data_IF_556649553297
#
_entry.id   IF_556649553297
#
_cell.length_a   1.000
_cell.length_b   1.000
_cell.length_c   1.000
_cell.angle_alpha   90.00
_cell.angle_beta   90.00
_cell.angle_gamma   90.00
#
_symmetry.space_group_name_H-M   'P 1'
#
loop_
_entity.id
_entity.type
_entity.pdbx_description
1 polymer ?
#
# COMPACT_ATOMS: atom_id res chain seq x y z
N UNK A 1 -84.14 21.38 15.34
CA UNK A 1 -82.65 21.00 15.84
C UNK A 1 -82.01 20.86 14.15
N UNK A 2 -81.36 21.23 14.04
CA UNK A 2 -80.68 20.64 12.71
C UNK A 2 -79.12 21.26 13.42
N UNK A 3 -78.31 19.97 13.07
CA UNK A 3 -76.67 19.84 13.32
C UNK A 3 -76.02 20.97 12.60
N UNK A 4 -75.28 21.75 12.58
CA UNK A 4 -74.40 22.54 11.32
C UNK A 4 -73.03 21.96 12.29
N UNK A 5 -71.98 21.07 10.68
CA UNK A 5 -70.87 20.51 10.98
C UNK A 5 -69.76 22.17 10.95
N UNK A 6 -68.76 22.07 11.63
CA UNK A 6 -67.73 22.52 11.48
C UNK A 6 -66.48 22.20 10.66
N UNK A 7 -65.90 23.29 9.69
CA UNK A 7 -65.16 22.71 8.32
C UNK A 7 -63.73 21.97 9.16
N UNK A 8 -63.03 21.48 7.99
CA UNK A 8 -61.80 21.06 8.10
C UNK A 8 -60.75 22.28 7.24
N UNK A 9 -60.23 22.31 8.60
CA UNK A 9 -58.84 23.32 7.71
C UNK A 9 -57.85 22.32 7.00
N UNK A 10 -57.45 22.68 5.42
CA UNK A 10 -56.19 21.41 4.99
C UNK A 10 -54.95 22.33 5.82
N UNK A 11 -54.36 21.45 6.42
CA UNK A 11 -53.04 21.01 6.96
C UNK A 11 -52.27 21.35 5.77
N UNK A 12 -51.37 22.40 5.89
CA UNK A 12 -50.55 22.80 4.56
C UNK A 12 -49.55 21.29 4.88
N UNK A 13 -49.74 20.20 3.60
CA UNK A 13 -48.99 19.17 3.99
C UNK A 13 -47.32 19.54 3.73
N UNK A 14 -46.47 19.41 4.91
CA UNK A 14 -45.37 19.59 4.95
C UNK A 14 -44.88 18.76 4.05
N UNK A 15 -44.46 18.93 3.40
CA UNK A 15 -42.91 17.83 2.68
C UNK A 15 -42.60 17.15 3.54
N UNK A 16 -42.11 16.01 3.44
CA UNK A 16 -41.00 15.19 4.20
C UNK A 16 -40.19 16.54 4.78
N UNK A 17 -39.67 16.05 6.34
CA UNK A 17 -39.08 16.70 7.24
C UNK A 17 -38.19 15.84 8.20
N UNK A 18 -36.87 16.45 7.76
CA UNK A 18 -35.77 16.13 8.34
C UNK A 18 -35.09 16.84 9.46
N UNK A 19 -34.64 15.93 10.71
CA UNK A 19 -34.08 16.54 11.51
C UNK A 19 -32.82 16.22 11.77
N UNK A 20 -31.73 17.17 12.59
CA UNK A 20 -30.33 17.13 12.47
C UNK A 20 -30.02 15.61 13.26
N UNK A 21 -30.92 15.22 13.96
CA UNK A 21 -30.68 14.12 14.91
C UNK A 21 -31.14 12.82 14.07
N UNK A 22 -31.19 13.04 13.01
CA UNK A 22 -31.13 11.99 12.01
C UNK A 22 -32.89 10.88 11.99
N UNK A 23 -33.95 11.88 12.55
CA UNK A 23 -35.37 11.40 12.54
C UNK A 23 -36.13 12.34 11.01
N UNK A 24 -37.03 11.22 10.27
CA UNK A 24 -37.47 12.24 9.42
C UNK A 24 -38.89 12.12 9.56
N UNK A 25 -40.05 13.20 9.95
CA UNK A 25 -41.47 13.32 10.22
C UNK A 25 -42.07 13.83 8.97
N UNK A 26 -43.26 13.53 8.95
CA UNK A 26 -44.23 13.53 7.97
C UNK A 26 -44.06 12.83 6.58
N UNK A 27 -43.59 11.55 6.36
CA UNK A 27 -43.71 10.84 5.59
C UNK A 27 -45.21 10.58 5.95
N UNK A 28 -45.51 10.50 3.96
CA UNK A 28 -47.23 10.22 3.84
C UNK A 28 -47.08 8.61 4.00
N UNK A 29 -48.27 8.03 4.52
CA UNK A 29 -48.93 6.92 4.82
C UNK A 29 -49.02 6.04 3.67
N UNK A 30 -48.81 6.74 2.52
CA UNK A 30 -48.46 5.65 1.33
C UNK A 30 -47.29 5.04 0.80
N UNK A 31 -46.24 5.73 1.42
CA UNK A 31 -44.87 5.79 1.30
C UNK A 31 -44.05 4.64 2.34
N UNK A 32 -43.11 4.35 1.99
CA UNK A 32 -42.34 3.40 2.62
C UNK A 32 -41.81 4.12 3.88
N UNK A 33 -41.94 3.91 5.16
CA UNK A 33 -41.25 4.64 6.41
C UNK A 33 -39.90 3.69 7.21
N UNK A 34 -39.63 3.06 6.23
CA UNK A 34 -38.31 2.16 6.89
C UNK A 34 -37.24 2.53 6.09
N UNK A 35 -36.44 2.03 6.38
CA UNK A 35 -34.90 1.75 5.62
C UNK A 35 -34.39 1.84 3.80
N UNK A 36 -35.78 1.34 3.43
CA UNK A 36 -35.93 0.51 2.06
C UNK A 36 -36.29 1.72 1.28
N UNK A 37 -37.24 2.52 2.03
CA UNK A 37 -38.06 4.03 1.34
C UNK A 37 -37.20 4.88 1.17
N UNK A 38 -37.33 6.20 0.25
CA UNK A 38 -36.65 7.20 0.14
C UNK A 38 -36.49 8.32 1.21
N UNK A 39 -37.50 8.04 2.39
CA UNK A 39 -37.06 8.62 3.40
C UNK A 39 -35.93 8.03 4.14
N UNK A 40 -35.85 6.62 3.89
CA UNK A 40 -34.80 5.99 4.71
C UNK A 40 -33.16 6.55 3.59
N UNK A 41 -33.11 6.89 2.37
CA UNK A 41 -32.15 7.06 1.59
C UNK A 41 -31.99 8.78 1.91
N UNK A 42 -33.12 9.15 2.19
CA UNK A 42 -32.89 11.00 2.72
C UNK A 42 -31.84 10.85 3.68
N UNK A 43 -31.93 10.17 4.88
CA UNK A 43 -31.46 10.29 6.34
C UNK A 43 -30.04 9.78 6.18
N UNK A 44 -30.14 8.37 5.34
CA UNK A 44 -28.49 8.12 4.64
C UNK A 44 -27.74 8.90 4.31
N UNK A 45 -28.33 9.49 3.25
CA UNK A 45 -27.66 11.20 1.98
C UNK A 45 -27.27 12.12 3.27
N UNK A 46 -27.92 12.41 4.30
CA UNK A 46 -27.37 13.26 5.42
C UNK A 46 -26.64 12.61 6.28
N UNK A 47 -26.65 11.71 6.58
CA UNK A 47 -25.94 11.12 7.58
C UNK A 47 -24.02 10.72 7.14
N UNK A 48 -24.03 10.69 5.98
CA UNK A 48 -22.83 10.43 5.18
C UNK A 48 -22.06 12.06 5.36
N UNK A 49 -22.43 13.09 6.02
CA UNK A 49 -22.23 14.49 5.71
C UNK A 49 -20.95 14.15 7.29
N UNK A 50 -21.15 13.48 8.24
CA UNK A 50 -20.65 13.59 9.18
C UNK A 50 -20.04 12.25 9.59
N UNK A 51 -19.91 10.69 8.26
CA UNK A 51 -19.06 9.39 8.71
C UNK A 51 -18.45 9.29 7.58
N UNK A 52 -17.22 9.42 7.10
CA UNK A 52 -16.01 9.37 5.96
C UNK A 52 -16.32 8.31 5.36
N UNK A 53 -16.04 7.10 6.43
CA UNK A 53 -16.03 5.89 5.50
C UNK A 53 -17.44 5.27 5.00
N UNK A 54 -18.34 6.11 5.07
CA UNK A 54 -20.08 5.59 4.42
C UNK A 54 -20.29 6.53 3.14
N UNK A 55 -19.65 7.55 3.68
CA UNK A 55 -19.77 8.37 1.60
C UNK A 55 -19.14 7.33 0.59
N UNK A 56 -18.05 6.90 0.94
CA UNK A 56 -18.04 5.90 -0.54
C UNK A 56 -18.56 4.94 -0.97
N UNK A 57 -19.46 4.50 -0.09
CA UNK A 57 -20.94 3.31 -0.55
C UNK A 57 -21.75 4.41 -1.26
N UNK A 58 -21.71 5.12 -1.10
CA UNK A 58 -23.07 6.18 -1.03
C UNK A 58 -22.99 7.22 -2.09
N UNK A 59 -22.01 8.14 -1.65
CA UNK A 59 -21.75 9.25 -2.99
C UNK A 59 -20.80 8.50 -3.71
N UNK A 60 -20.21 7.11 -3.45
CA UNK A 60 -19.29 6.67 -4.61
C UNK A 60 -17.79 7.27 -4.48
N UNK A 61 -17.57 6.93 -5.19
CA UNK A 61 -15.41 7.58 -5.57
C UNK A 61 -15.83 7.84 -6.34
N UNK A 62 -15.14 9.00 -7.32
CA UNK A 62 -14.37 9.25 -8.49
C UNK A 62 -13.37 8.30 -9.01
N UNK A 63 -13.83 7.53 -10.23
CA UNK A 63 -13.13 6.39 -10.13
C UNK A 63 -11.77 6.62 -11.28
N UNK A 64 -12.07 7.79 -12.00
CA UNK A 64 -10.72 8.92 -12.77
C UNK A 64 -9.41 8.77 -11.96
N UNK A 65 -9.65 9.06 -10.96
CA UNK A 65 -8.14 9.07 -10.10
C UNK A 65 -7.56 7.55 -9.42
N UNK A 66 -8.67 6.56 -9.96
CA UNK A 66 -7.96 5.63 -9.36
C UNK A 66 -6.36 5.07 -10.18
N UNK A 67 -5.81 5.87 -11.15
CA UNK A 67 -4.96 5.67 -12.14
C UNK A 67 -4.95 4.96 -13.59
N UNK A 68 -6.57 4.29 -13.20
CA UNK A 68 -7.34 3.68 -14.52
C UNK A 68 -7.63 4.43 -15.86
N UNK A 69 -6.92 4.09 -16.76
CA UNK A 69 -7.59 5.09 -18.02
C UNK A 69 -8.90 4.09 -18.85
N UNK A 70 -9.79 4.52 -18.19
CA UNK A 70 -11.68 4.04 -18.19
C UNK A 70 -11.77 4.18 -19.55
N UNK A 71 -11.30 5.30 -20.07
CA UNK A 71 -11.72 5.58 -21.62
C UNK A 71 -10.98 4.56 -22.71
N UNK A 72 -10.20 4.21 -22.24
CA UNK A 72 -9.21 3.43 -23.31
C UNK A 72 -10.49 2.62 -24.38
N UNK A 73 -10.69 2.53 -25.03
CA UNK A 73 -11.44 2.09 -26.41
C UNK A 73 -10.70 0.86 -27.21
N UNK A 74 -9.53 0.84 -26.77
CA UNK A 74 -8.74 -0.21 -28.30
C UNK A 74 -7.72 -1.01 -26.97
N UNK A 75 -7.48 -0.80 -25.90
CA UNK A 75 -6.73 -1.94 -24.54
C UNK A 75 -7.30 -2.25 -23.38
N UNK A 76 -7.11 -4.16 -23.82
CA UNK A 76 -7.53 -3.98 -22.12
C UNK A 76 -6.42 -4.02 -21.01
N UNK A 77 -7.71 -3.33 -19.82
CA UNK A 77 -7.38 -3.13 -19.01
C UNK A 77 -6.36 -4.01 -17.93
N UNK A 78 -6.58 -5.32 -18.15
CA UNK A 78 -5.96 -6.17 -17.38
C UNK A 78 -4.61 -6.42 -17.95
N UNK A 79 -4.13 -6.37 -18.77
CA UNK A 79 -2.88 -6.96 -19.36
C UNK A 79 -1.92 -6.11 -18.73
N UNK A 80 -2.13 -4.40 -18.71
CA UNK A 80 -0.86 -3.43 -18.04
C UNK A 80 -1.92 -3.12 -16.43
N UNK A 81 -2.26 -4.15 -15.56
CA UNK A 81 -2.96 -4.17 -14.56
C UNK A 81 -1.66 -4.36 -12.98
N UNK A 82 -1.34 -3.42 -12.38
CA UNK A 82 -0.11 -3.18 -11.06
C UNK A 82 -0.86 -3.72 -10.21
N UNK A 83 -1.91 -4.65 -10.14
CA UNK A 83 -2.66 -4.69 -8.90
C UNK A 83 -3.27 -3.74 -8.30
N UNK A 84 -4.21 -4.43 -7.28
CA UNK A 84 -5.37 -3.35 -6.38
C UNK A 84 -4.78 -2.45 -5.81
N UNK A 85 -3.36 -2.77 -5.31
CA UNK A 85 -3.14 -1.49 -4.96
C UNK A 85 -2.01 -0.35 -5.76
N UNK A 86 -2.36 -0.74 -6.99
CA UNK A 86 -0.67 0.29 -7.92
C UNK A 86 -2.22 1.23 -8.19
N UNK A 87 -1.32 2.55 -7.99
CA UNK A 87 -1.42 3.85 -8.34
C UNK A 87 -1.34 3.77 -9.94
N UNK A 88 -0.94 3.16 -10.24
CA UNK A 88 -0.11 3.33 -12.24
C UNK A 88 -0.71 1.72 -12.26
N UNK A 89 -0.49 1.67 -13.77
CA UNK A 89 -0.64 0.34 -14.65
C UNK A 89 0.94 -0.28 -14.60
N UNK A 90 1.05 -1.27 -14.70
CA UNK A 90 2.72 -2.13 -14.90
C UNK A 90 3.22 -1.14 -15.97
N UNK A 91 4.46 -0.81 -15.89
CA UNK A 91 5.47 -0.18 -17.01
C UNK A 91 5.24 -1.68 -18.07
N UNK A 92 5.91 -0.63 -19.10
CA UNK A 92 6.50 -1.72 -20.42
C UNK A 92 7.61 -2.83 -20.07
N UNK A 93 8.54 -2.14 -18.96
CA UNK A 93 9.66 -3.17 -18.69
C UNK A 93 9.59 -4.41 -17.36
N UNK A 94 7.90 -3.78 -17.02
CA UNK A 94 7.39 -5.06 -15.37
C UNK A 94 7.15 -5.81 -16.05
N UNK A 95 6.12 -5.83 -17.47
CA UNK A 95 5.52 -7.03 -18.54
C UNK A 95 6.31 -7.99 -18.29
N UNK A 96 6.65 -9.14 -18.41
CA UNK A 96 6.99 -10.30 -18.97
C UNK A 96 6.49 -10.37 -20.35
N UNK A 97 7.37 -10.27 -21.44
CA UNK A 97 6.85 -11.02 -22.72
C UNK A 97 7.90 -11.84 -23.22
N UNK A 98 7.25 -12.53 -23.94
CA UNK A 98 7.88 -14.00 -24.38
C UNK A 98 8.51 -12.93 -26.06
N UNK A 99 9.78 -13.11 -25.29
CA UNK A 99 10.64 -12.63 -26.76
C UNK A 99 11.39 -14.03 -27.21
N UNK A 100 11.50 -13.88 -28.57
CA UNK A 100 12.87 -15.00 -28.70
C UNK A 100 14.35 -15.15 -28.32
N UNK A 101 14.28 -16.32 -28.21
CA UNK A 101 15.06 -16.88 -27.33
C UNK A 101 16.53 -16.16 -27.65
N UNK A 102 16.84 -15.77 -29.09
CA UNK A 102 18.30 -15.00 -29.22
C UNK A 102 18.29 -13.50 -28.38
N UNK A 103 17.12 -12.96 -27.71
CA UNK A 103 17.07 -11.89 -26.99
C UNK A 103 17.24 -12.08 -25.70
N UNK A 104 17.26 -12.89 -25.08
CA UNK A 104 18.30 -13.85 -24.11
C UNK A 104 19.30 -13.54 -23.56
N UNK A 105 19.74 -12.09 -24.33
CA UNK A 105 21.37 -12.39 -23.89
C UNK A 105 21.95 -12.18 -23.10
N UNK A 106 21.40 -11.52 -21.76
CA UNK A 106 22.27 -11.90 -20.69
C UNK A 106 22.44 -13.21 -20.05
N UNK A 107 21.93 -13.81 -20.62
CA UNK A 107 22.20 -15.67 -20.14
C UNK A 107 23.68 -15.97 -20.76
N UNK A 108 23.69 -15.12 -21.59
CA UNK A 108 25.44 -16.01 -23.09
C UNK A 108 26.66 -15.01 -22.21
N UNK A 109 26.08 -13.67 -22.03
CA UNK A 109 27.09 -12.21 -21.90
C UNK A 109 26.67 -11.77 -20.52
N UNK A 110 26.48 -11.81 -19.68
CA UNK A 110 26.61 -11.07 -18.43
C UNK A 110 28.02 -11.03 -18.05
N UNK A 111 28.93 -12.12 -17.94
CA UNK A 111 30.17 -11.51 -17.24
C UNK A 111 30.93 -10.40 -18.45
N UNK A 112 30.59 -10.44 -19.30
CA UNK A 112 31.06 -9.65 -20.49
C UNK A 112 30.44 -8.21 -20.70
N UNK A 113 29.22 -7.76 -20.09
CA UNK A 113 28.26 -6.57 -20.09
C UNK A 113 29.14 -5.72 -19.52
N UNK A 114 29.15 -4.46 -19.73
CA UNK A 114 30.18 -3.89 -18.85
C UNK A 114 28.90 -2.79 -17.88
N UNK A 115 29.54 -2.30 -16.89
CA UNK A 115 28.58 -1.74 -16.12
C UNK A 115 27.93 -0.48 -16.50
N UNK A 116 26.64 -0.15 -16.31
CA UNK A 116 26.06 1.51 -17.17
C UNK A 116 26.75 2.52 -16.13
N UNK A 117 27.33 3.23 -16.94
CA UNK A 117 28.00 4.39 -16.06
C UNK A 117 27.18 5.80 -16.96
N UNK A 118 26.28 6.47 -15.94
CA UNK A 118 25.57 7.84 -16.00
C UNK A 118 26.56 8.36 -16.95
N UNK A 119 27.45 8.66 -16.78
CA UNK A 119 28.62 9.76 -17.63
C UNK A 119 28.24 9.09 -19.39
N UNK A 120 28.23 8.14 -19.55
CA UNK A 120 28.83 7.75 -20.76
C UNK A 120 26.92 7.56 -21.56
N UNK A 121 26.61 7.87 -20.85
CA UNK A 121 24.87 7.39 -21.74
C UNK A 121 24.50 9.00 -22.43
N UNK A 122 23.83 8.61 -23.63
CA UNK A 122 23.46 9.79 -24.75
C UNK A 122 22.23 10.17 -23.58
N UNK A 123 21.92 11.57 -24.04
CA UNK A 123 21.45 12.77 -23.28
C UNK A 123 19.65 11.95 -23.10
N UNK A 124 19.15 11.37 -24.89
CA UNK A 124 17.95 11.22 -24.81
C UNK A 124 17.74 9.52 -23.87
N UNK A 125 18.63 8.62 -23.74
CA UNK A 125 18.62 7.37 -22.68
C UNK A 125 18.37 8.09 -21.08
N UNK A 126 19.48 9.34 -21.18
CA UNK A 126 18.99 9.81 -19.52
C UNK A 126 17.81 10.59 -19.51
N UNK A 127 16.72 11.13 -20.43
CA UNK A 127 15.37 11.85 -20.74
C UNK A 127 14.93 10.15 -20.52
N UNK A 128 14.89 9.20 -21.24
CA UNK A 128 14.31 7.92 -20.91
C UNK A 128 14.17 7.61 -19.48
N UNK A 129 15.40 7.26 -18.63
CA UNK A 129 15.33 6.65 -17.26
C UNK A 129 14.53 7.76 -16.57
N UNK A 130 14.51 9.12 -16.90
CA UNK A 130 14.04 9.97 -15.82
C UNK A 130 12.71 10.08 -16.40
N UNK A 131 11.90 9.62 -17.31
CA UNK A 131 10.50 10.07 -17.47
C UNK A 131 10.12 8.31 -17.38
N UNK A 132 10.47 7.35 -17.44
CA UNK A 132 9.95 6.17 -17.50
C UNK A 132 10.31 5.35 -16.31
N UNK A 133 11.39 6.16 -15.31
CA UNK A 133 11.54 5.04 -14.01
C UNK A 133 11.64 5.89 -12.80
N UNK A 134 10.44 6.90 -12.74
CA UNK A 134 9.87 7.44 -11.55
C UNK A 134 9.91 6.52 -10.14
N UNK A 135 10.38 7.91 -9.15
CA UNK A 135 11.00 7.55 -7.39
C UNK A 135 11.62 6.54 -7.48
N UNK A 136 12.59 6.06 -9.14
CA UNK A 136 13.94 5.06 -8.38
C UNK A 136 15.34 5.95 -8.77
N UNK A 137 16.26 5.14 -7.79
CA UNK A 137 17.29 5.90 -8.15
C UNK A 137 18.03 6.35 -9.36
N UNK A 138 17.59 5.85 -10.61
CA UNK A 138 17.72 5.73 -11.70
C UNK A 138 17.23 7.49 -12.10
N UNK A 139 16.28 7.63 -12.05
CA UNK A 139 15.48 9.19 -12.23
C UNK A 139 16.70 10.31 -11.54
N UNK A 140 16.88 9.82 -9.79
CA UNK A 140 17.88 11.00 -9.43
C UNK A 140 19.31 11.10 -10.33
N UNK A 141 19.97 9.76 -10.74
CA UNK A 141 20.83 9.60 -11.11
C UNK A 141 21.02 10.62 -12.76
N UNK A 142 19.80 9.92 -13.55
CA UNK A 142 20.09 10.80 -15.07
C UNK A 142 19.67 12.22 -14.71
N UNK A 143 19.08 12.83 -13.74
CA UNK A 143 18.24 14.23 -13.23
C UNK A 143 19.77 15.05 -12.75
N UNK A 144 20.74 14.28 -11.94
CA UNK A 144 22.35 14.72 -11.69
C UNK A 144 22.57 14.89 -13.21
N UNK A 145 23.21 13.59 -13.89
CA UNK A 145 23.83 14.14 -15.01
C UNK A 145 22.88 15.35 -15.92
N UNK A 146 22.14 15.28 -16.56
CA UNK A 146 21.23 16.40 -16.99
C UNK A 146 21.72 17.40 -16.65
N UNK A 147 21.62 17.54 -15.28
CA UNK A 147 21.94 18.31 -14.26
C UNK A 147 23.37 19.13 -14.68
N UNK A 148 24.90 18.11 -15.15
CA UNK A 148 26.27 18.35 -15.41
C UNK A 148 26.01 18.63 -16.77
N UNK A 149 25.22 18.46 -17.45
CA UNK A 149 25.26 18.83 -19.09
C UNK A 149 24.59 19.92 -19.43
N UNK A 150 24.19 21.12 -18.28
CA UNK A 150 23.39 22.19 -18.30
C UNK A 150 22.02 22.01 -18.63
N UNK A 151 21.35 20.98 -18.37
CA UNK A 151 19.63 20.87 -18.56
C UNK A 151 19.30 21.18 -17.23
N UNK A 152 18.17 22.23 -17.19
CA UNK A 152 17.72 22.52 -16.12
C UNK A 152 16.16 21.98 -16.08
N UNK A 153 15.39 21.40 -14.89
CA UNK A 153 13.94 20.88 -14.93
C UNK A 153 13.08 22.42 -14.35
N UNK A 154 11.92 22.62 -15.03
CA UNK A 154 11.00 23.75 -14.88
C UNK A 154 10.14 22.87 -13.86
N UNK A 155 9.83 22.89 -12.91
CA UNK A 155 8.99 22.34 -12.09
C UNK A 155 7.34 22.45 -12.42
N UNK A 156 6.93 24.15 -12.96
CA UNK A 156 5.88 24.03 -13.11
C UNK A 156 5.53 23.27 -14.28
N UNK A 157 6.42 23.43 -15.80
CA UNK A 157 6.04 23.01 -16.65
C UNK A 157 6.24 21.49 -16.92
N UNK A 158 6.99 20.73 -15.69
CA UNK A 158 7.72 19.58 -15.93
C UNK A 158 8.47 18.97 -17.31
N UNK A 159 9.16 19.98 -17.78
CA UNK A 159 10.02 19.56 -18.58
C UNK A 159 11.30 20.07 -18.12
N UNK A 160 12.45 19.16 -19.12
CA UNK A 160 13.69 19.43 -18.79
C UNK A 160 13.96 20.68 -19.83
N UNK A 161 14.86 21.66 -19.90
CA UNK A 161 15.37 22.76 -20.72
C UNK A 161 16.72 23.23 -20.78
N UNK A 162 17.16 23.68 -21.35
CA UNK A 162 18.84 24.00 -22.10
C UNK A 162 18.55 25.35 -22.61
N UNK A 163 19.84 26.40 -22.43
CA UNK A 163 19.96 27.28 -23.36
C UNK A 163 20.09 27.08 -24.98
N UNK A 164 19.56 27.61 -25.86
CA UNK A 164 19.76 27.25 -27.13
C UNK A 164 21.24 27.92 -27.44
N UNK A 165 21.99 26.94 -28.23
CA UNK A 165 23.71 27.44 -28.29
C UNK A 165 23.63 29.09 -29.14
N UNK A 166 22.84 29.19 -29.80
CA UNK A 166 22.69 30.33 -30.71
C UNK A 166 21.66 31.64 -30.21
N UNK A 167 21.63 31.51 -28.79
CA UNK A 167 19.95 32.53 -28.42
C UNK A 167 20.98 33.56 -27.91
N UNK A 168 20.47 34.86 -27.79
CA UNK A 168 21.05 35.59 -27.63
C UNK A 168 21.21 36.09 -26.10
N UNK A 169 21.81 37.19 -25.29
CA UNK A 169 21.93 37.01 -23.60
C UNK A 169 20.87 37.31 -23.64
N UNK A 170 20.39 36.90 -21.89
CA UNK A 170 19.42 36.54 -21.39
C UNK A 170 18.65 38.21 -21.27
N UNK A 171 17.33 38.16 -21.80
CA UNK A 171 16.92 39.98 -21.50
C UNK A 171 16.54 39.99 -20.26
N UNK A 172 17.12 40.25 -18.91
CA UNK A 172 16.57 40.44 -17.55
C UNK A 172 15.36 41.46 -17.45
N UNK A 173 14.33 40.91 -17.46
CA UNK A 173 12.92 42.07 -17.14
C UNK A 173 12.77 41.87 -15.85
N UNK A 174 13.56 42.70 -14.71
CA UNK A 174 13.13 43.07 -13.35
C UNK A 174 13.96 42.17 -12.80
N UNK A 175 14.99 41.95 -12.74
CA UNK A 175 15.72 40.77 -11.75
C UNK A 175 15.56 39.70 -11.73
N UNK A 176 14.59 38.97 -11.64
CA UNK A 176 13.90 37.58 -11.38
C UNK A 176 13.34 36.35 -12.78
N UNK A 177 12.58 37.43 -13.13
CA UNK A 177 12.63 36.67 -14.90
C UNK A 177 13.69 36.91 -15.74
N UNK A 178 13.58 35.97 -16.67
CA UNK A 178 14.50 36.02 -17.76
C UNK A 178 13.76 35.33 -19.00
N UNK A 179 14.03 36.13 -20.26
CA UNK A 179 13.13 36.23 -21.21
C UNK A 179 13.94 35.58 -22.23
N UNK A 180 14.17 34.12 -22.79
CA UNK A 180 15.12 33.71 -23.55
C UNK A 180 15.15 32.66 -24.62
N UNK A 181 15.33 31.97 -25.54
CA UNK A 181 14.75 31.31 -26.56
C UNK A 181 15.40 30.07 -25.61
N UNK A 182 14.89 28.95 -25.28
CA UNK A 182 15.41 27.52 -24.51
C UNK A 182 15.09 26.64 -25.74
N UNK A 183 16.03 24.97 -25.49
CA UNK A 183 15.74 24.04 -26.48
C UNK A 183 14.92 23.19 -24.62
N UNK A 184 13.92 23.30 -25.15
CA UNK A 184 12.85 22.32 -24.44
C UNK A 184 13.00 20.62 -24.69
N UNK A 185 13.18 19.54 -24.17
CA UNK A 185 12.95 18.36 -24.46
C UNK A 185 11.25 18.12 -23.92
N UNK A 186 10.32 17.76 -25.22
CA UNK A 186 9.24 17.31 -25.46
C UNK A 186 9.09 15.50 -24.92
N UNK A 187 8.85 14.95 -24.32
CA UNK A 187 8.74 13.77 -23.76
C UNK A 187 7.43 13.14 -24.61
N UNK A 188 6.42 13.77 -25.46
CA UNK A 188 5.70 12.96 -25.66
C UNK A 188 6.14 12.68 -27.31
N UNK A 189 6.87 13.98 -27.85
CA UNK A 189 7.33 13.93 -29.39
C UNK A 189 8.50 13.37 -29.57
N UNK A 190 8.95 12.93 -28.37
CA UNK A 190 10.45 12.73 -28.18
C UNK A 190 11.47 13.22 -28.98
N UNK A 191 11.43 14.66 -28.80
CA UNK A 191 12.37 15.11 -29.95
C UNK A 191 12.65 16.98 -29.02
N UNK A 192 13.47 17.33 -29.39
CA UNK A 192 13.94 18.89 -28.69
C UNK A 192 13.61 20.14 -29.68
N UNK A 193 12.72 20.85 -28.81
CA UNK A 193 11.72 21.93 -29.77
C UNK A 193 11.95 23.21 -28.90
N UNK A 194 12.77 24.00 -29.99
CA UNK A 194 12.95 25.33 -29.86
C UNK A 194 11.59 26.07 -28.67
N UNK A 195 11.72 26.97 -27.83
CA UNK A 195 10.84 27.55 -27.08
C UNK A 195 11.26 29.39 -26.54
N UNK A 196 10.74 29.94 -26.77
CA UNK A 196 10.31 31.53 -26.22
C UNK A 196 9.88 30.90 -24.90
N UNK A 197 10.36 30.70 -23.80
CA UNK A 197 10.25 31.15 -22.50
C UNK A 197 10.37 32.70 -21.85
N UNK A 198 9.30 32.27 -20.78
CA UNK A 198 10.04 33.44 -19.74
C UNK A 198 10.05 33.09 -18.43
N UNK A 199 11.02 32.57 -17.59
CA UNK A 199 11.73 31.74 -16.70
C UNK A 199 11.89 32.82 -15.60
N UNK A 200 11.21 32.31 -14.61
CA UNK A 200 11.10 32.47 -13.14
C UNK A 200 12.55 31.54 -12.49
N UNK A 201 13.49 32.26 -11.71
CA UNK A 201 14.57 31.34 -11.33
C UNK A 201 14.38 30.51 -10.16
N UNK A 202 13.12 30.84 -9.67
CA UNK A 202 12.37 30.09 -8.95
C UNK A 202 11.75 29.01 -9.26
N UNK A 203 11.18 28.64 -10.69
CA UNK A 203 10.78 27.96 -10.76
C UNK A 203 11.69 27.03 -11.39
N UNK A 204 12.90 26.88 -11.20
CA UNK A 204 14.03 26.22 -12.05
C UNK A 204 14.57 25.06 -10.76
N UNK A 205 14.60 23.98 -11.10
CA UNK A 205 15.21 22.97 -10.04
C UNK A 205 16.61 22.53 -9.64
N UNK A 206 16.86 23.05 -8.47
CA UNK A 206 18.41 23.39 -8.06
C UNK A 206 19.04 21.89 -8.33
N UNK A 207 20.32 21.62 -7.32
CA UNK A 207 20.94 20.26 -7.84
C UNK A 207 19.98 19.66 -7.14
N UNK A 208 20.07 18.05 -7.70
CA UNK A 208 19.23 17.13 -7.75
C UNK A 208 20.08 16.52 -6.55
N UNK A 209 20.00 16.19 -5.51
CA UNK A 209 20.34 15.56 -4.06
C UNK A 209 19.24 13.88 -3.97
N UNK A 210 20.33 12.78 -3.45
CA UNK A 210 19.99 11.91 -3.36
C UNK A 210 19.59 11.73 -2.01
N UNK A 211 18.13 11.37 -1.51
CA UNK A 211 18.08 10.89 -0.44
C UNK A 211 18.79 10.22 0.48
N UNK A 212 19.37 10.44 1.20
CA UNK A 212 20.22 9.22 1.97
C UNK A 212 22.03 9.47 2.32
N UNK A 213 22.22 10.55 1.67
CA UNK A 213 23.91 10.94 1.50
C UNK A 213 23.98 12.99 2.25
N UNK A 214 24.36 12.34 4.01
CA UNK A 214 24.32 13.47 4.81
C UNK A 214 25.81 12.82 5.07
N UNK A 215 26.88 13.67 3.92
CA UNK A 215 28.33 13.92 4.28
C UNK A 215 27.98 15.56 4.47
N UNK A 216 28.57 15.51 5.49
CA UNK A 216 29.04 16.78 5.88
C UNK A 216 30.18 17.42 5.17
N UNK A 217 30.40 18.40 4.97
CA UNK A 217 31.49 19.04 4.43
C UNK A 217 31.31 20.25 4.15
N UNK A 218 31.76 21.30 5.03
CA UNK A 218 32.10 22.65 5.28
C UNK A 218 32.73 23.23 4.27
N UNK A 219 32.38 24.20 4.18
CA UNK A 219 32.97 25.56 3.70
C UNK A 219 34.35 25.95 3.06
N UNK A 220 33.97 25.84 1.45
CA UNK A 220 35.42 26.77 0.97
C UNK A 220 34.77 27.83 0.01
N UNK A 221 34.68 29.09 0.44
CA UNK A 221 34.32 30.31 -0.41
C UNK A 221 35.34 30.73 -1.17
N UNK A 222 34.61 31.35 -2.43
CA UNK A 222 35.45 32.24 -3.28
C UNK A 222 34.79 32.87 -4.03
N UNK A 223 34.05 34.73 -3.60
CA UNK A 223 33.18 35.64 -3.69
C UNK A 223 32.21 35.96 -4.35
N UNK A 224 31.36 36.27 -4.08
CA UNK A 224 31.10 37.97 -4.02
C UNK A 224 30.03 38.32 -2.85
N UNK A 225 30.23 39.04 -2.09
CA UNK A 225 29.49 39.90 -0.87
C UNK A 225 29.21 41.20 -1.32
N UNK A 226 29.07 42.28 -0.52
CA UNK A 226 26.94 41.73 -0.12
C UNK A 226 26.10 43.32 -0.56
N UNK A 227 25.20 43.34 0.04
CA UNK A 227 24.49 44.42 0.62
C UNK A 227 23.02 44.05 0.91
N UNK A 228 22.15 44.07 1.97
CA UNK A 228 21.83 44.56 3.37
C UNK A 228 21.29 43.88 4.49
N UNK A 229 22.37 43.56 5.04
CA UNK A 229 21.84 43.08 6.94
C UNK A 229 20.75 44.47 7.56
N UNK A 230 19.81 44.15 8.33
CA UNK A 230 19.66 43.53 9.48
C UNK A 230 18.45 44.23 10.26
N UNK A 231 17.92 43.20 11.20
CA UNK A 231 17.32 43.48 12.66
C UNK A 231 16.42 42.62 13.13
N UNK A 232 16.73 41.61 13.82
CA UNK A 232 17.13 41.40 15.15
C UNK A 232 15.95 41.88 16.33
N UNK A 233 15.35 41.10 17.50
CA UNK A 233 15.36 39.82 17.77
C UNK A 233 14.64 40.14 18.89
N UNK A 234 14.80 38.84 19.99
CA UNK A 234 14.02 38.82 21.63
C UNK A 234 12.67 38.30 21.48
N UNK A 235 12.71 37.49 22.81
CA UNK A 235 13.44 36.41 23.34
C UNK A 235 13.01 35.79 24.20
N UNK A 236 13.41 35.24 24.97
CA UNK A 236 13.95 33.41 25.71
C UNK A 236 12.24 33.78 26.84
N UNK A 237 11.88 31.99 26.79
CA UNK A 237 10.81 32.01 28.27
C UNK A 237 10.53 30.12 28.39
N UNK A 238 11.71 29.63 29.11
CA UNK A 238 11.24 28.43 29.45
C UNK A 238 10.00 27.76 30.64
N UNK A 239 9.81 26.68 30.63
CA UNK A 239 9.67 26.04 31.64
C UNK A 239 8.57 24.57 31.38
N UNK A 240 8.82 23.67 31.63
CA UNK A 240 8.58 22.85 33.20
C UNK A 240 6.71 21.62 32.68
N UNK A 241 7.15 20.40 32.63
CA UNK A 241 5.83 19.57 32.90
C UNK A 241 5.38 19.51 34.31
N UNK A 242 3.92 18.73 34.72
CA UNK A 242 3.47 18.56 35.53
C UNK A 242 2.76 17.51 35.21
N UNK A 243 2.32 16.34 35.85
CA UNK A 243 1.19 14.95 36.03
C UNK A 243 0.51 15.37 37.23
N UNK A 244 -0.59 15.38 37.55
CA UNK A 244 -1.95 14.36 38.09
C UNK A 244 -2.67 13.81 38.07
N UNK A 245 -2.58 12.48 39.57
CA UNK A 245 -3.21 11.44 39.39
C UNK A 245 -4.47 11.43 40.56
N UNK A 246 -5.16 10.33 40.55
CA UNK A 246 -6.25 9.69 41.14
C UNK A 246 -7.72 10.22 41.10
N UNK A 247 -8.39 9.63 40.63
CA UNK A 247 -9.92 8.76 41.62
C UNK A 247 -10.65 9.16 42.39
N UNK A 248 -11.90 8.71 42.73
CA UNK A 248 -12.69 7.54 42.76
C UNK A 248 -14.43 7.90 42.67
N UNK A 249 -15.09 7.14 41.60
CA UNK A 249 -16.40 6.55 42.04
C UNK A 249 -17.50 7.21 43.23
N UNK A 250 -18.90 6.48 43.03
CA UNK A 250 -19.44 5.49 43.26
C UNK A 250 -20.00 4.80 42.03
N UNK A 251 -20.99 3.67 42.57
CA UNK A 251 -21.69 2.33 42.07
C UNK A 251 -23.37 2.76 41.56
N UNK A 252 -23.50 1.96 40.38
CA UNK A 252 -25.52 1.43 40.55
C UNK A 252 -25.68 0.24 39.92
N UNK A 253 -26.26 -0.17 41.15
CA UNK A 253 -26.70 -2.28 40.54
C UNK A 253 -27.36 -2.27 39.56
N UNK A 254 -27.78 -3.10 38.39
CA UNK A 254 -28.58 -3.33 37.59
C UNK A 254 -28.18 -5.02 36.86
N UNK A 255 -28.71 -5.69 37.45
CA UNK A 255 -29.80 -6.77 36.70
C UNK A 255 -28.44 -7.84 35.92
N UNK A 256 -28.41 -8.67 36.14
CA UNK A 256 -27.79 -10.13 35.35
C UNK A 256 -28.53 -10.36 34.03
N UNK A 257 -28.39 -10.10 32.39
CA UNK A 257 -28.73 -10.60 31.78
C UNK A 257 -27.85 -10.99 30.29
N UNK A 258 -26.71 -11.92 30.57
CA UNK A 258 -25.39 -11.88 29.62
C UNK A 258 -26.05 -11.99 28.41
N UNK A 259 -25.47 -10.91 27.01
CA UNK A 259 -25.37 -11.13 26.00
C UNK A 259 -24.57 -12.17 24.74
N UNK A 260 -23.31 -12.85 26.09
CA UNK A 260 -22.69 -13.89 25.84
C UNK A 260 -22.73 -14.99 24.94
N UNK A 261 -23.84 -15.59 25.22
CA UNK A 261 -24.23 -16.98 24.72
C UNK A 261 -24.87 -16.57 23.40
N UNK A 262 -25.77 -15.39 22.77
CA UNK A 262 -26.34 -15.32 21.32
C UNK A 262 -25.12 -15.31 20.49
N UNK A 263 -23.93 -14.49 20.68
CA UNK A 263 -22.75 -13.95 19.68
C UNK A 263 -22.21 -15.47 19.52
N UNK A 264 -22.36 -16.06 20.26
CA UNK A 264 -20.86 -17.38 20.10
C UNK A 264 -21.71 -18.22 19.17
N UNK A 265 -22.90 -18.55 19.57
CA UNK A 265 -23.74 -19.11 18.01
C UNK A 265 -23.65 -18.88 16.89
N UNK A 266 -24.19 -17.68 16.49
CA UNK A 266 -24.08 -16.67 15.69
C UNK A 266 -22.67 -17.22 14.75
N UNK A 267 -21.54 -17.16 15.55
CA UNK A 267 -20.13 -16.83 14.76
C UNK A 267 -19.27 -18.64 14.57
N UNK A 268 -20.08 -19.50 14.87
CA UNK A 268 -19.62 -20.88 14.73
C UNK A 268 -20.57 -21.36 13.70
N UNK A 269 -22.12 -20.98 13.61
CA UNK A 269 -22.55 -21.01 12.41
C UNK A 269 -22.01 -20.46 11.27
N UNK A 270 -21.52 -19.20 11.27
CA UNK A 270 -20.83 -18.88 10.11
C UNK A 270 -19.38 -19.43 10.13
N UNK A 271 -18.64 -20.03 10.94
CA UNK A 271 -17.59 -20.75 10.47
C UNK A 271 -17.62 -22.01 9.77
N UNK A 272 -19.10 -22.77 10.08
CA UNK A 272 -19.52 -24.08 9.43
C UNK A 272 -19.79 -23.58 7.68
N UNK A 273 -20.35 -21.86 7.73
CA UNK A 273 -20.44 -21.71 6.10
C UNK A 273 -19.62 -21.89 5.45
N UNK A 274 -18.05 -20.85 6.10
CA UNK A 274 -17.34 -20.67 5.35
C UNK A 274 -16.34 -21.91 4.81
N UNK A 275 -16.65 -22.87 5.83
CA UNK A 275 -16.18 -24.39 5.40
C UNK A 275 -16.97 -24.99 3.95
N UNK A 276 -18.10 -24.43 3.94
CA UNK A 276 -18.70 -24.91 3.10
C UNK A 276 -18.61 -23.88 1.56
N UNK A 277 -17.82 -22.67 1.66
CA UNK A 277 -17.50 -22.19 0.46
C UNK A 277 -18.36 -21.25 0.82
N UNK A 278 -19.35 -20.86 1.34
CA UNK A 278 -20.54 -19.52 1.80
C UNK A 278 -19.89 -18.62 2.73
N UNK A 279 -19.34 -17.74 1.72
CA UNK A 279 -18.61 -16.71 2.43
C UNK A 279 -19.20 -15.41 2.47
N UNK A 280 -19.31 -14.71 4.15
CA UNK A 280 -20.06 -13.86 4.06
C UNK A 280 -19.67 -12.32 3.64
N UNK A 281 -19.85 -11.22 3.57
CA UNK A 281 -19.89 -10.09 3.27
C UNK A 281 -18.57 -9.26 3.51
N UNK A 282 -17.44 -8.84 2.79
CA UNK A 282 -16.40 -8.29 3.56
C UNK A 282 -16.85 -7.95 5.11
N UNK A 283 -17.78 -6.62 5.12
CA UNK A 283 -17.67 -6.10 6.63
C UNK A 283 -17.91 -7.35 7.54
N UNK A 284 -18.72 -8.15 7.38
CA UNK A 284 -19.31 -9.30 8.24
C UNK A 284 -17.72 -10.39 8.70
N UNK A 285 -17.05 -10.28 7.39
CA UNK A 285 -15.68 -11.04 7.61
C UNK A 285 -14.82 -10.83 8.40
N UNK A 286 -14.37 -9.38 8.09
CA UNK A 286 -13.91 -8.80 8.93
C UNK A 286 -13.97 -8.67 10.50
N UNK A 287 -15.53 -8.42 10.86
CA UNK A 287 -15.64 -8.57 12.21
C UNK A 287 -15.85 -10.00 12.37
N UNK A 288 -15.79 -10.69 12.03
CA UNK A 288 -15.47 -12.62 12.35
C UNK A 288 -14.36 -12.56 12.69
N UNK A 289 -13.17 -12.01 11.97
CA UNK A 289 -11.76 -12.24 12.16
C UNK A 289 -11.43 -11.84 13.18
N UNK A 290 -11.55 -10.47 13.69
CA UNK A 290 -11.86 -10.05 14.33
C UNK A 290 -12.33 -10.50 15.81
N UNK A 291 -13.20 -11.44 16.00
CA UNK A 291 -13.78 -12.04 17.14
C UNK A 291 -13.01 -12.84 17.40
N UNK A 292 -12.66 -13.89 16.55
CA UNK A 292 -11.67 -15.31 16.39
C UNK A 292 -10.20 -14.84 16.83
N UNK A 293 -9.87 -13.64 16.52
CA UNK A 293 -8.70 -13.33 16.94
C UNK A 293 -8.57 -13.14 18.62
N UNK A 294 -9.36 -12.29 18.86
CA UNK A 294 -9.92 -12.01 20.21
C UNK A 294 -9.94 -13.76 21.18
N UNK A 295 -11.01 -14.39 20.66
CA UNK A 295 -11.28 -15.48 21.32
C UNK A 295 -11.25 -16.87 20.28
N UNK A 296 -9.91 -17.03 20.35
CA UNK A 296 -9.78 -18.44 19.53
C UNK A 296 -10.36 -19.97 20.41
N UNK A 297 -10.76 -19.70 21.32
CA UNK A 297 -11.46 -21.16 21.81
C UNK A 297 -12.66 -21.04 21.54
N UNK A 298 -13.40 -20.32 20.53
CA UNK A 298 -14.04 -20.82 19.95
C UNK A 298 -14.27 -21.87 18.81
N UNK A 299 -13.21 -22.31 18.48
CA UNK A 299 -12.63 -23.79 17.51
C UNK A 299 -13.04 -24.85 18.25
N UNK A 300 -13.00 -24.96 19.35
CA UNK A 300 -12.76 -25.98 20.33
C UNK A 300 -13.76 -26.57 21.07
N UNK A 301 -15.39 -25.75 20.89
CA UNK A 301 -16.77 -25.85 21.49
C UNK A 301 -17.25 -26.66 20.63
N UNK A 302 -16.25 -26.59 19.23
CA UNK A 302 -17.93 -27.36 18.24
C UNK A 302 -17.30 -27.90 17.63
N UNK A 303 -16.16 -28.79 17.03
CA UNK A 303 -15.09 -29.49 16.37
C UNK A 303 -15.41 -29.09 14.96
N UNK A 304 -14.83 -27.79 15.44
CA UNK A 304 -14.65 -27.27 13.83
C UNK A 304 -12.65 -27.26 14.14
N UNK A 305 -12.35 -28.03 14.75
CA UNK A 305 -10.66 -28.34 14.48
C UNK A 305 -9.91 -28.74 13.53
N UNK A 306 -11.05 -30.15 12.78
CA UNK A 306 -10.82 -30.68 11.22
C UNK A 306 -11.13 -30.51 9.99
N UNK A 307 -11.44 -28.88 10.08
CA UNK A 307 -12.10 -27.94 9.05
C UNK A 307 -11.16 -26.95 8.60
N UNK A 308 -9.44 -27.34 8.78
CA UNK A 308 -8.48 -26.66 8.32
C UNK A 308 -8.32 -26.53 6.49
N UNK A 309 -8.26 -27.90 6.22
CA UNK A 309 -8.05 -27.57 4.76
C UNK A 309 -9.37 -26.75 3.98
N UNK A 310 -10.60 -26.97 4.85
CA UNK A 310 -11.72 -26.22 4.25
C UNK A 310 -11.42 -24.60 4.15
N UNK A 311 -10.83 -24.47 5.46
CA UNK A 311 -10.56 -23.11 6.15
C UNK A 311 -8.58 -22.29 5.26
N UNK A 312 -8.16 -23.52 5.38
CA UNK A 312 -7.31 -22.75 3.51
C UNK A 312 -7.40 -23.03 2.25
N UNK A 313 -8.33 -23.22 1.66
CA UNK A 313 -8.95 -22.86 0.65
C UNK A 313 -10.09 -21.85 0.31
N UNK A 314 -11.09 -21.37 1.82
CA UNK A 314 -12.06 -20.60 1.56
C UNK A 314 -11.73 -19.37 2.20
N UNK A 315 -10.90 -19.58 3.06
CA UNK A 315 -10.43 -17.87 3.99
C UNK A 315 -9.20 -18.47 4.82
N UNK A 316 -7.98 -18.28 4.14
CA UNK A 316 -7.03 -18.53 5.12
C UNK A 316 -6.22 -18.41 5.76
N UNK A 317 -6.87 -17.19 6.65
CA UNK A 317 -6.83 -15.83 7.13
C UNK A 317 -7.12 -16.71 8.75
N UNK A 318 -8.61 -17.84 8.81
CA UNK A 318 -8.95 -18.60 9.86
C UNK A 318 -8.19 -19.56 10.14
N UNK A 319 -7.71 -20.27 9.16
CA UNK A 319 -6.95 -21.45 9.03
C UNK A 319 -5.48 -20.82 9.90
N UNK A 320 -5.02 -19.89 9.43
CA UNK A 320 -3.81 -19.32 10.55
C UNK A 320 -4.41 -19.53 12.22
N UNK A 321 -5.32 -18.29 12.61
CA UNK A 321 -5.98 -18.53 13.51
C UNK A 321 -6.42 -19.79 14.31
N UNK A 322 -6.86 -20.66 13.63
CA UNK A 322 -6.92 -21.90 13.64
C UNK A 322 -5.37 -22.83 14.61
N UNK A 323 -4.59 -22.53 13.56
CA UNK A 323 -3.33 -22.91 14.06
C UNK A 323 -2.84 -22.34 15.37
N UNK A 324 -2.88 -21.16 15.46
CA UNK A 324 -2.50 -20.98 16.81
C UNK A 324 -3.74 -21.38 17.77
N UNK A 325 -4.44 -21.16 17.83
CA UNK A 325 -5.66 -22.36 18.99
C UNK A 325 -5.31 -23.73 19.05
N UNK A 326 -4.72 -24.16 18.20
CA UNK A 326 -3.68 -25.68 18.32
C UNK A 326 -3.17 -26.05 18.83
N UNK A 327 -2.28 -24.63 18.44
CA UNK A 327 -0.78 -24.69 19.33
C UNK A 327 -0.99 -24.60 21.19
N UNK A 328 -2.20 -24.11 21.16
CA UNK A 328 -2.15 -23.14 23.10
C UNK A 328 -3.17 -24.72 23.59
N UNK A 329 -4.14 -24.78 22.64
CA UNK A 329 -5.25 -26.39 22.85
C UNK A 329 -4.94 -27.59 22.25
N UNK A 330 -4.57 -28.12 21.36
CA UNK A 330 -4.90 -29.07 21.02
C UNK A 330 -3.22 -29.64 19.84
N UNK A 331 -2.38 -29.96 20.84
CA UNK A 331 -0.73 -30.06 20.23
C UNK A 331 -0.73 -31.63 18.93
N UNK A 332 -1.86 -31.87 19.12
CA UNK A 332 -1.86 -33.13 18.03
C UNK A 332 -2.28 -32.85 16.97
N UNK A 333 -3.24 -32.18 16.74
CA UNK A 333 -3.95 -31.42 15.74
C UNK A 333 -3.01 -30.58 14.83
N UNK A 334 -2.39 -29.55 15.53
CA UNK A 334 -1.48 -28.24 15.82
C UNK A 334 -0.17 -29.41 14.57
N UNK A 335 0.10 -30.41 15.58
CA UNK A 335 1.70 -31.19 14.68
C UNK A 335 0.92 -31.58 12.79
N UNK A 336 -0.22 -31.90 12.87
CA UNK A 336 -0.35 -32.64 11.83
C UNK A 336 -0.50 -32.02 11.11
N UNK A 337 -1.09 -30.72 11.22
CA UNK A 337 -1.46 -29.72 10.12
C UNK A 337 -0.51 -29.02 9.53
N UNK A 338 0.54 -28.71 10.70
CA UNK A 338 1.91 -28.08 10.36
C UNK A 338 2.76 -29.29 9.43
N UNK A 339 2.89 -30.58 9.50
CA UNK A 339 3.30 -31.62 8.51
C UNK A 339 2.58 -31.26 6.94
N UNK A 340 1.31 -31.26 6.96
CA UNK A 340 0.42 -30.99 5.79
C UNK A 340 1.09 -29.63 5.38
N UNK A 341 1.00 -28.12 6.36
CA UNK A 341 1.89 -27.47 5.41
C UNK A 341 3.31 -27.30 4.71
N UNK A 342 4.24 -28.06 5.49
CA UNK A 342 5.44 -28.44 5.34
C UNK A 342 5.34 -29.60 3.80
N UNK A 343 3.98 -30.29 3.41
CA UNK A 343 4.06 -31.10 2.78
C UNK A 343 3.71 -30.53 0.89
N UNK A 344 2.84 -29.46 0.87
CA UNK A 344 2.46 -28.56 0.30
C UNK A 344 3.53 -27.40 -0.45
N UNK A 345 3.62 -26.86 -1.70
CA UNK A 345 4.16 -26.35 -2.08
C UNK A 345 3.47 -24.62 -2.35
N UNK A 346 4.60 -24.09 -2.01
CA UNK A 346 4.16 -22.98 -1.26
C UNK A 346 3.59 -21.65 -2.81
N UNK A 347 2.69 -21.66 -2.11
CA UNK A 347 1.17 -20.78 -2.73
C UNK A 347 0.62 -19.77 -2.02
N UNK A 348 0.14 -18.73 -2.27
CA UNK A 348 -0.70 -17.60 -1.70
C UNK A 348 -1.70 -18.10 -0.77
N UNK A 349 -2.26 -19.24 -0.39
CA UNK A 349 -3.14 -19.77 0.44
C UNK A 349 -1.77 -20.27 1.68
N UNK A 350 -0.72 -21.19 1.32
CA UNK A 350 0.21 -21.56 2.31
C UNK A 350 0.56 -20.59 3.15
N UNK A 351 1.13 -19.51 2.62
CA UNK A 351 1.96 -18.47 2.84
C UNK A 351 0.92 -17.68 3.97
N UNK A 352 -0.16 -17.17 3.29
CA UNK A 352 -1.15 -16.45 4.21
C UNK A 352 -1.49 -17.17 5.23
N UNK A 353 -2.01 -18.57 5.75
CA UNK A 353 -2.38 -19.39 7.09
C UNK A 353 -0.54 -18.80 7.81
N UNK A 354 0.48 -19.56 7.27
CA UNK A 354 1.34 -19.14 8.02
C UNK A 354 1.90 -17.77 8.54
N UNK A 355 1.05 -16.49 7.96
CA UNK A 355 1.85 -15.13 7.81
C UNK A 355 0.76 -15.01 9.27
N UNK A 356 -0.54 -15.51 8.77
CA UNK A 356 -2.01 -15.33 10.25
C UNK A 356 -1.38 -15.80 11.44
N UNK A 357 -1.25 -16.96 11.17
CA UNK A 357 -0.18 -18.10 12.45
C UNK A 357 0.58 -17.37 13.23
N UNK A 358 1.65 -17.05 12.48
CA UNK A 358 2.95 -16.33 13.56
C UNK A 358 2.88 -14.68 13.89
N UNK A 359 1.63 -14.00 13.35
CA UNK A 359 1.16 -12.78 13.47
C UNK A 359 0.32 -13.19 14.67
N UNK A 360 -0.54 -14.25 14.49
CA UNK A 360 -1.27 -14.37 16.25
C UNK A 360 -0.44 -15.08 17.25
N UNK A 361 0.79 -15.54 17.08
CA UNK A 361 1.61 -16.22 17.88
C UNK A 361 2.50 -14.65 18.55
N UNK A 362 2.97 -13.92 17.79
CA UNK A 362 3.44 -12.53 17.96
C UNK A 362 2.10 -11.71 18.80
N UNK A 363 0.72 -11.40 18.36
CA UNK A 363 -0.67 -11.11 19.23
C UNK A 363 -0.09 -11.75 20.53
N UNK A 364 -0.21 -12.97 20.78
CA UNK A 364 -1.17 -13.42 22.01
C UNK A 364 0.01 -13.91 23.12
N UNK A 365 1.61 -13.46 22.36
CA UNK A 365 2.53 -13.72 22.93
C UNK A 365 2.54 -15.05 23.07
N UNK A 366 2.43 -16.38 22.23
CA UNK A 366 2.90 -17.68 22.23
C UNK A 366 4.71 -17.89 21.47
N UNK A 367 4.77 -19.03 21.90
CA UNK A 367 6.33 -19.12 21.56
C UNK A 367 6.07 -19.61 19.89
N UNK A 368 6.98 -18.91 18.94
CA UNK A 368 6.97 -18.88 17.50
C UNK A 368 7.84 -20.33 17.53
N UNK A 369 6.86 -21.57 16.66
CA UNK A 369 7.72 -22.66 16.46
C UNK A 369 9.19 -22.46 15.84
N UNK A 370 10.31 -22.06 15.73
CA UNK A 370 11.44 -22.09 15.65
C UNK A 370 11.42 -23.24 14.28
N UNK A 371 11.36 -24.62 15.06
CA UNK A 371 11.95 -25.62 13.69
C UNK A 371 11.24 -25.72 12.55
N UNK A 372 9.67 -25.46 12.90
CA UNK A 372 8.81 -25.51 11.74
C UNK A 372 9.29 -24.19 10.86
N UNK A 373 9.20 -22.73 11.30
CA UNK A 373 9.78 -21.97 10.59
C UNK A 373 10.86 -21.83 9.28
N UNK A 374 12.03 -22.72 10.03
CA UNK A 374 13.03 -22.90 9.73
C UNK A 374 12.96 -24.01 8.39
N UNK A 375 12.66 -25.17 8.71
CA UNK A 375 11.73 -26.05 7.60
C UNK A 375 11.12 -25.29 6.41
N UNK A 376 10.01 -24.75 6.97
CA UNK A 376 8.80 -23.97 5.88
C UNK A 376 10.76 -23.10 4.92
N UNK A 377 11.22 -21.95 5.77
CA UNK A 377 11.82 -21.29 4.99
C UNK A 377 12.54 -21.40 3.98
N UNK A 378 13.13 -23.18 4.27
CA UNK A 378 14.04 -24.24 3.68
C UNK A 378 13.26 -24.16 2.34
N UNK A 379 12.09 -24.71 2.39
CA UNK A 379 11.04 -25.38 1.60
C UNK A 379 10.72 -24.14 0.08
N UNK A 380 10.40 -22.80 0.76
CA UNK A 380 10.14 -21.64 0.49
C UNK A 380 11.63 -21.70 -0.85
N UNK A 381 12.54 -21.21 -0.32
CA UNK A 381 14.28 -20.96 -1.23
C UNK A 381 13.90 -21.84 -1.92
N UNK A 382 13.99 -22.95 -1.85
CA UNK A 382 14.10 -24.46 -2.46
C UNK A 382 13.06 -24.56 -3.51
N UNK A 383 12.15 -24.47 -3.16
CA UNK A 383 11.02 -23.90 -4.77
C UNK A 383 11.07 -23.24 -5.39
N UNK A 384 11.38 -22.06 -5.26
CA UNK A 384 12.23 -20.80 -5.50
C UNK A 384 13.35 -21.08 -7.03
N UNK A 385 13.89 -21.60 -6.43
CA UNK A 385 15.59 -22.60 -6.81
C UNK A 385 14.93 -23.58 -7.78
N UNK A 386 14.03 -24.30 -7.63
CA UNK A 386 13.68 -25.21 -8.44
C UNK A 386 12.70 -24.61 -9.45
N UNK A 387 11.69 -23.87 -9.48
CA UNK A 387 11.11 -22.92 -10.52
C UNK A 387 12.05 -21.97 -11.50
N UNK A 388 12.73 -21.62 -11.01
CA UNK A 388 13.75 -20.76 -11.42
C UNK A 388 14.59 -21.75 -12.64
N UNK A 389 15.04 -23.10 -12.37
CA UNK A 389 15.77 -23.69 -13.23
C UNK A 389 14.75 -24.79 -13.93
N UNK A 390 13.44 -24.87 -14.07
CA UNK A 390 12.51 -25.00 -15.45
C UNK A 390 12.47 -24.22 -16.62
N UNK A 391 13.11 -22.76 -16.81
CA UNK A 391 13.00 -22.15 -17.71
C UNK A 391 11.54 -21.81 -17.69
N UNK A 392 10.73 -21.58 -16.86
CA UNK A 392 9.17 -21.09 -16.93
C UNK A 392 9.37 -20.10 -15.76
N UNK A 393 10.39 -18.57 -16.77
CA UNK A 393 10.68 -17.60 -15.88
C UNK A 393 8.99 -16.80 -15.03
N UNK A 394 8.02 -16.87 -15.89
CA UNK A 394 6.68 -16.28 -15.34
C UNK A 394 6.46 -16.70 -14.06
N UNK A 395 6.18 -18.50 -13.91
CA UNK A 395 5.53 -18.93 -12.88
C UNK A 395 6.65 -18.44 -11.77
N UNK A 396 8.24 -18.98 -11.62
CA UNK A 396 9.44 -18.73 -11.07
C UNK A 396 9.56 -17.20 -10.10
N UNK A 397 9.05 -15.92 -11.30
CA UNK A 397 9.18 -14.88 -11.06
C UNK A 397 7.51 -14.54 -10.13
N UNK A 398 6.56 -14.99 -9.99
CA UNK A 398 5.65 -14.87 -9.20
C UNK A 398 5.74 -15.71 -8.21
N UNK A 399 6.10 -16.92 -7.85
CA UNK A 399 6.91 -17.37 -6.68
C UNK A 399 7.43 -16.59 -6.06
N UNK A 400 8.91 -16.40 -6.28
CA UNK A 400 9.69 -15.31 -5.68
C UNK A 400 8.81 -13.94 -5.13
N UNK A 401 8.42 -13.24 -6.05
CA UNK A 401 7.70 -12.28 -5.51
C UNK A 401 6.65 -12.44 -4.57
N UNK A 402 5.68 -13.53 -4.17
CA UNK A 402 5.83 -13.86 -3.27
C UNK A 402 6.09 -14.18 -1.95
N UNK A 403 7.27 -14.99 -2.01
CA UNK A 403 8.37 -15.32 -0.82
C UNK A 403 8.74 -14.35 -1.05
N UNK A 404 9.16 -13.39 -1.45
CA UNK A 404 9.52 -11.84 -0.71
C UNK A 404 8.82 -11.29 0.18
N UNK A 405 7.57 -11.29 0.01
CA UNK A 405 6.43 -11.01 0.11
C UNK A 405 6.44 -11.35 1.88
N UNK A 406 6.23 -12.29 1.73
CA UNK A 406 7.00 -13.65 3.19
C UNK A 406 7.83 -13.28 3.99
N UNK A 407 8.95 -13.26 3.08
CA UNK A 407 10.26 -13.47 3.48
C UNK A 407 10.52 -11.43 4.60
N UNK A 408 9.39 -10.41 3.87
CA UNK A 408 9.57 -9.21 4.14
C UNK A 408 9.14 -9.32 5.84
N UNK A 409 7.51 -9.64 5.81
CA UNK A 409 6.46 -9.82 7.03
C UNK A 409 7.29 -9.94 7.66
N UNK A 410 8.07 -12.06 7.75
CA UNK A 410 9.01 -12.12 8.51
C UNK A 410 9.88 -11.58 9.49
N UNK A 411 10.34 -10.98 8.37
CA UNK A 411 11.44 -9.63 9.08
C UNK A 411 10.91 -8.59 9.95
N UNK A 412 9.57 -8.31 9.82
CA UNK A 412 9.28 -6.95 10.53
C UNK A 412 8.54 -7.56 11.78
N UNK A 413 8.87 -8.69 12.07
CA UNK A 413 8.42 -9.11 13.56
C UNK A 413 9.32 -8.94 14.52
N UNK A 414 8.82 -8.45 15.86
CA UNK A 414 9.97 -8.08 16.60
C UNK A 414 10.53 -9.38 17.46
N UNK A 415 9.96 -10.50 17.09
CA UNK A 415 10.51 -11.77 17.80
C UNK A 415 11.01 -12.98 16.73
N UNK A 416 11.36 -12.42 15.47
CA UNK A 416 12.03 -13.20 14.79
C UNK A 416 13.56 -13.14 14.98
N UNK A 417 14.61 -13.39 15.66
CA UNK A 417 16.13 -12.88 15.62
C UNK A 417 16.77 -14.48 15.21
N UNK A 418 16.79 -14.94 14.73
CA UNK A 418 18.08 -15.97 13.96
C UNK A 418 18.73 -15.44 12.80
N UNK A 419 19.96 -15.08 13.16
CA UNK A 419 20.67 -14.65 12.35
C UNK A 419 21.08 -15.14 11.51
N UNK A 420 21.43 -16.83 11.33
CA UNK A 420 21.34 -17.56 10.55
C UNK A 420 20.57 -17.60 9.42
N UNK A 421 18.78 -17.69 9.53
CA UNK A 421 18.21 -17.48 8.55
C UNK A 421 17.99 -15.71 7.83
N UNK A 422 18.30 -14.93 8.42
CA UNK A 422 18.52 -13.88 7.94
C UNK A 422 19.93 -14.31 6.91
N UNK A 423 21.00 -14.19 7.11
CA UNK A 423 21.88 -14.63 6.16
C UNK A 423 21.32 -15.41 4.79
N UNK A 424 20.60 -16.76 5.24
CA UNK A 424 20.03 -17.13 4.15
C UNK A 424 18.86 -16.22 3.35
N UNK A 425 18.23 -15.57 3.78
CA UNK A 425 16.95 -14.33 3.24
C UNK A 425 17.77 -13.56 2.27
N UNK A 426 18.75 -13.07 2.94
CA UNK A 426 19.77 -12.62 2.44
C UNK A 426 20.63 -12.85 1.01
N UNK A 427 21.27 -14.34 1.14
CA UNK A 427 21.59 -15.03 -0.02
C UNK A 427 20.47 -15.07 -0.83
N UNK A 428 19.62 -15.55 -0.85
CA UNK A 428 18.29 -16.13 -1.49
C UNK A 428 18.60 -14.35 -2.19
N UNK A 429 17.62 -12.97 -1.63
CA UNK A 429 17.45 -12.14 -2.11
C UNK A 429 18.57 -11.21 -3.37
N UNK A 430 19.97 -11.66 -2.92
CA UNK A 430 20.93 -11.64 -3.52
C UNK A 430 21.09 -12.33 -5.56
N UNK A 431 20.64 -13.76 -4.88
CA UNK A 431 20.15 -14.18 -6.13
C UNK A 431 18.98 -13.89 -7.18
N UNK A 432 18.43 -13.06 -6.80
CA UNK A 432 17.14 -12.70 -7.25
C UNK A 432 17.07 -11.24 -7.69
N UNK A 433 18.34 -10.52 -7.46
CA UNK A 433 18.32 -9.11 -7.63
C UNK A 433 17.56 -8.10 -9.08
N UNK A 434 17.48 -9.02 -10.14
CA UNK A 434 16.58 -8.71 -10.91
C UNK A 434 15.16 -8.38 -10.68
N UNK A 435 14.55 -8.82 -9.63
CA UNK A 435 13.10 -8.54 -9.39
C UNK A 435 13.13 -7.60 -8.30
N UNK A 436 12.30 -6.07 -8.41
CA UNK A 436 12.12 -5.38 -6.94
C UNK A 436 12.15 -5.53 -6.15
N UNK A 437 11.22 -6.93 -5.62
CA UNK A 437 10.71 -7.44 -4.67
C UNK A 437 11.69 -8.18 -3.57
N UNK A 438 12.87 -8.58 -4.51
CA UNK A 438 13.96 -9.44 -3.62
C UNK A 438 14.73 -7.87 -3.79
N UNK A 439 14.97 -6.71 -4.38
CA UNK A 439 16.35 -6.20 -4.26
C UNK A 439 15.77 -5.12 -2.96
N UNK A 440 13.81 -5.04 -2.54
CA UNK A 440 13.36 -4.33 -1.79
C UNK A 440 13.96 -4.96 -0.14
N UNK A 441 13.82 -6.57 -0.12
CA UNK A 441 13.86 -7.28 0.80
C UNK A 441 15.37 -7.36 1.38
N UNK A 442 16.25 -7.48 0.00
CA UNK A 442 17.62 -7.37 0.08
C UNK A 442 18.12 -6.05 1.54
N UNK A 443 17.55 -4.95 1.29
CA UNK A 443 17.58 -3.56 1.81
C UNK A 443 16.91 -3.88 2.97
N UNK A 444 15.87 -4.45 3.33
CA UNK A 444 15.13 -4.59 4.24
C UNK A 444 16.09 -5.73 5.20
N UNK A 445 16.68 -6.39 5.06
CA UNK A 445 17.80 -7.28 5.66
C UNK A 445 18.85 -6.23 6.24
N UNK A 446 19.52 -5.80 5.32
CA UNK A 446 20.58 -4.59 5.86
C UNK A 446 20.63 -3.70 7.33
N UNK A 447 18.76 -3.16 6.75
CA UNK A 447 18.31 -2.09 7.87
C UNK A 447 18.49 -2.46 9.17
N UNK A 448 18.06 -4.09 9.64
CA UNK A 448 17.77 -4.86 10.25
C UNK A 448 19.07 -5.43 11.10
N UNK A 449 20.18 -5.62 10.17
CA UNK A 449 21.03 -5.54 10.70
C UNK A 449 21.95 -4.72 11.70
N UNK A 450 21.59 -3.38 11.13
CA UNK A 450 22.52 -2.25 11.54
C UNK A 450 21.70 -1.57 13.21
N UNK A 451 20.63 -2.23 13.38
CA UNK A 451 19.58 -2.03 14.43
C UNK A 451 20.44 -3.55 15.54
#
# INVERSE_FOLDING_TARGET
MKQQLAPENPEKVGGIQTHPDGRVTNIPSRMLNDQFGMAGLLTFLRAIEGAPSIVGLALGHDLSNLGLNLNASKRNLFQTFGGPWADFPCRIQDLDAKVPDEYLTNATIRDKLPHIKMQKLHEDVLFYLFYNCPGEVYQVAAASELYVRDWRFHKVERVWLTRAPLSAAPREIGGSYERSSYLVFDPIQWRRVPREMVLECTDLEGKPSVLGSQSVCSSAAVGSTPLVARLEACGEGTSTLTTTTMAPNPSTSVGENSPHGSVMSSTVGQLWQISRGNLPPKSEMRLLLNILQENPEIFGRHECGDLFLNFMQYEPEIAGILLAFQLMYDFKAYGTNLELLLGMEPNVQVLEVVNKFVKMCEYKSLPIPEEFLNKFITLCISACEKADATHDTAAAHRLVRMVCGFFTFLLSLNRFNSMARRLEIQSFATSFLSLREASLLYQKVLENVAN
#
